data_IF_002025068293
#
_entry.id   IF_002025068293
#
_cell.length_a   1.000
_cell.length_b   1.000
_cell.length_c   1.000
_cell.angle_alpha   90.00
_cell.angle_beta   90.00
_cell.angle_gamma   90.00
#
_symmetry.space_group_name_H-M   'P 1'
#
loop_
_entity.id
_entity.type
_entity.pdbx_description
1 polymer ?
#
# COMPACT_ATOMS: atom_id res chain seq x y z
N UNK A 1 25.54 -20.29 -2.94
CA UNK A 1 25.44 -19.07 -1.84
C UNK A 1 25.69 -17.60 -2.59
N UNK A 2 26.30 -17.19 -3.83
CA UNK A 2 26.20 -15.72 -3.76
C UNK A 2 24.28 -15.51 -4.17
N UNK A 3 23.50 -16.21 -4.93
CA UNK A 3 22.06 -15.63 -5.19
C UNK A 3 21.05 -15.71 -3.92
N UNK A 4 21.23 -16.12 -2.57
CA UNK A 4 20.60 -15.99 -1.44
C UNK A 4 20.44 -14.27 -1.26
N UNK A 5 22.15 -13.98 -1.39
CA UNK A 5 22.28 -12.05 -1.12
C UNK A 5 21.37 -10.86 -2.08
N UNK A 6 21.48 -11.91 -3.29
CA UNK A 6 20.93 -10.96 -4.82
C UNK A 6 19.66 -10.59 -4.49
N UNK A 7 18.81 -11.92 -4.26
CA UNK A 7 17.25 -12.00 -4.20
C UNK A 7 16.85 -11.66 -2.98
N UNK A 8 17.62 -10.94 -2.00
CA UNK A 8 16.62 -10.56 -0.87
C UNK A 8 16.56 -9.29 -0.49
N UNK A 9 15.37 -9.12 -0.36
CA UNK A 9 14.64 -7.87 -0.01
C UNK A 9 14.06 -7.42 1.00
N UNK A 10 14.61 -6.23 2.01
CA UNK A 10 13.96 -5.21 3.33
C UNK A 10 13.27 -4.26 3.28
N UNK A 11 11.98 -3.97 3.74
CA UNK A 11 11.46 -3.21 3.54
C UNK A 11 10.59 -2.96 4.96
N UNK A 12 10.41 -1.63 5.12
CA UNK A 12 9.55 -0.86 6.47
C UNK A 12 7.74 -0.80 5.63
N UNK A 13 7.11 -1.02 6.48
CA UNK A 13 5.87 -0.51 6.25
C UNK A 13 5.54 0.90 7.47
N UNK A 14 5.64 2.39 7.21
CA UNK A 14 5.58 3.14 7.51
C UNK A 14 3.82 3.84 7.03
N UNK A 15 3.59 4.45 8.44
CA UNK A 15 2.05 4.74 8.79
C UNK A 15 1.79 5.49 9.45
N UNK A 16 0.74 6.58 9.67
CA UNK A 16 0.02 7.11 10.61
C UNK A 16 -0.66 5.98 11.42
N UNK A 17 -1.12 6.00 12.64
CA UNK A 17 -1.99 5.01 13.15
C UNK A 17 -3.23 4.88 12.63
N UNK A 18 -4.28 4.04 12.52
CA UNK A 18 -5.38 3.68 11.76
C UNK A 18 -5.25 3.25 10.12
N UNK A 19 -4.18 4.02 9.32
CA UNK A 19 -3.85 3.85 8.13
C UNK A 19 -3.99 2.69 7.46
N UNK A 20 -4.08 1.30 8.08
CA UNK A 20 -4.34 0.08 7.99
C UNK A 20 -2.98 -0.62 7.65
N UNK A 21 -1.94 -0.31 8.39
CA UNK A 21 -0.69 -0.89 8.47
C UNK A 21 -0.64 -2.78 8.50
N UNK A 22 -1.20 -2.43 9.91
CA UNK A 22 -1.40 -3.97 10.59
C UNK A 22 -2.05 -4.63 9.69
N UNK A 23 -3.12 -4.35 9.06
CA UNK A 23 -4.36 -4.76 8.06
C UNK A 23 -3.22 -5.76 6.57
N UNK A 24 -2.64 -4.79 6.53
CA UNK A 24 -1.47 -4.40 4.92
C UNK A 24 -0.48 -5.67 5.29
N UNK A 25 0.28 -5.57 6.36
CA UNK A 25 1.48 -6.40 6.92
C UNK A 25 1.18 -7.73 7.27
N UNK A 26 -0.57 -8.23 7.49
CA UNK A 26 -1.03 -9.42 7.24
C UNK A 26 -1.46 -10.43 5.92
N UNK A 27 -2.21 -8.54 5.10
CA UNK A 27 -2.08 -8.88 3.82
C UNK A 27 -0.53 -9.69 3.28
N UNK A 28 0.19 -9.17 3.35
CA UNK A 28 1.45 -9.69 2.84
C UNK A 28 2.27 -11.19 3.27
N UNK A 29 1.66 -11.38 4.38
CA UNK A 29 1.86 -12.55 4.88
C UNK A 29 1.03 -13.70 4.50
N UNK A 30 0.06 -13.50 4.59
CA UNK A 30 -1.04 -14.20 3.64
C UNK A 30 -0.36 -14.40 2.23
N UNK A 31 -0.05 -13.36 1.31
CA UNK A 31 0.22 -13.90 0.21
C UNK A 31 1.02 -14.63 -0.25
N UNK A 32 2.06 -14.14 0.45
CA UNK A 32 3.81 -14.44 0.81
C UNK A 32 3.51 -16.08 1.45
N UNK A 33 2.59 -16.41 1.66
CA UNK A 33 2.17 -17.86 2.40
C UNK A 33 2.71 -18.00 3.62
N UNK A 34 3.20 -17.15 4.41
CA UNK A 34 3.62 -16.78 5.83
C UNK A 34 3.01 -17.63 7.08
N UNK A 35 1.48 -16.96 6.61
CA UNK A 35 0.01 -17.35 7.50
C UNK A 35 -1.05 -17.80 6.06
N UNK A 36 -1.69 -18.42 7.43
CA UNK A 36 -2.65 -19.41 6.39
C UNK A 36 -4.41 -18.65 6.42
N UNK A 37 -4.25 -17.53 7.12
CA UNK A 37 -5.35 -16.72 7.17
C UNK A 37 -5.12 -15.13 8.40
N UNK A 38 -5.49 -13.86 7.32
CA UNK A 38 -5.10 -12.88 7.91
C UNK A 38 -6.34 -12.66 9.46
N UNK A 39 -5.71 -11.98 10.40
CA UNK A 39 -6.36 -11.35 11.80
C UNK A 39 -7.33 -10.14 11.09
N UNK A 40 -8.42 -10.22 11.55
CA UNK A 40 -9.47 -8.59 11.24
C UNK A 40 -8.93 -7.73 12.28
N UNK A 41 -8.37 -6.48 12.66
CA UNK A 41 -8.14 -5.82 12.83
C UNK A 41 -9.56 -5.02 13.45
N UNK A 42 -10.31 -5.94 14.39
CA UNK A 42 -11.47 -5.09 14.94
C UNK A 42 -11.46 -4.32 15.88
N UNK A 43 -11.82 -2.75 15.89
CA UNK A 43 -11.56 -2.35 17.16
C UNK A 43 -13.26 -2.84 18.23
N UNK A 44 -12.68 -3.45 19.48
CA UNK A 44 -13.78 -3.65 20.24
C UNK A 44 -14.70 -5.08 19.73
N UNK A 45 -14.49 -5.87 20.47
CA UNK A 45 -15.18 -7.26 20.48
C UNK A 45 -14.43 -8.65 19.69
N UNK A 46 -14.91 -9.67 20.44
CA UNK A 46 -14.03 -11.14 20.53
C UNK A 46 -13.73 -11.56 18.59
N UNK A 47 -12.75 -10.94 17.96
CA UNK A 47 -12.38 -11.25 16.44
C UNK A 47 -11.28 -11.98 17.03
N UNK A 48 -10.31 -12.57 16.40
CA UNK A 48 -9.15 -12.85 15.77
C UNK A 48 -8.16 -11.79 15.81
N UNK A 49 -7.02 -11.66 16.59
CA UNK A 49 -6.19 -10.96 16.57
C UNK A 49 -5.00 -10.99 16.14
N UNK A 50 -4.80 -9.81 15.89
CA UNK A 50 -3.33 -9.86 14.49
C UNK A 50 -2.32 -10.82 15.02
N UNK A 51 -1.80 -12.00 13.93
CA UNK A 51 -0.64 -12.64 13.97
C UNK A 51 0.43 -11.67 14.20
N UNK A 52 0.84 -10.17 14.08
CA UNK A 52 1.54 -9.15 13.74
C UNK A 52 1.99 -9.25 15.30
N UNK A 53 1.38 -9.08 16.24
CA UNK A 53 1.28 -8.38 17.72
C UNK A 53 1.51 -9.50 18.98
N UNK A 54 2.51 -9.58 18.80
CA UNK A 54 3.30 -10.48 19.88
C UNK A 54 2.76 -10.52 21.16
N UNK A 55 3.27 -9.32 21.72
CA UNK A 55 3.31 -8.72 22.91
C UNK A 55 1.80 -8.16 23.87
N UNK A 56 1.51 -8.88 25.10
CA UNK A 56 0.51 -8.71 25.40
C UNK A 56 -0.58 -7.07 25.55
N UNK A 57 0.69 -6.43 25.56
CA UNK A 57 0.30 -4.80 25.35
C UNK A 57 -0.35 -4.35 24.06
N UNK A 58 0.48 -5.05 22.99
CA UNK A 58 0.08 -4.58 22.07
C UNK A 58 -1.44 -5.20 21.56
N UNK A 59 -1.90 -6.79 21.77
CA UNK A 59 -3.32 -7.30 22.07
C UNK A 59 -3.73 -6.32 22.79
N UNK A 60 -3.88 -5.77 23.87
CA UNK A 60 -4.81 -4.95 24.42
C UNK A 60 -5.00 -3.86 23.81
N UNK A 61 -3.95 -2.77 23.79
CA UNK A 61 -4.23 -2.04 22.73
C UNK A 61 -4.64 -1.83 21.37
N UNK A 62 -4.69 -2.99 20.73
CA UNK A 62 -4.63 -3.43 19.12
C UNK A 62 -3.56 -2.28 18.53
N UNK A 63 -2.44 -1.81 18.86
CA UNK A 63 -1.69 -1.43 18.46
C UNK A 63 0.08 -2.01 18.48
N UNK A 64 0.68 -2.13 17.35
CA UNK A 64 1.87 -2.87 17.32
C UNK A 64 2.99 -1.80 18.65
N UNK A 65 3.75 -2.33 19.26
CA UNK A 65 4.51 -1.53 20.24
C UNK A 65 6.04 -1.61 19.95
N UNK A 66 6.49 -2.75 19.24
CA UNK A 66 7.79 -2.65 18.93
C UNK A 66 7.71 -3.70 17.32
N UNK A 67 9.13 -3.13 17.03
CA UNK A 67 9.15 -3.43 15.65
C UNK A 67 9.17 -5.21 15.41
N UNK A 68 8.40 -5.57 14.71
CA UNK A 68 9.06 -6.82 14.17
C UNK A 68 9.99 -7.61 12.78
N UNK A 69 10.46 -8.46 13.00
CA UNK A 69 10.83 -8.59 11.60
C UNK A 69 10.09 -9.86 11.43
N UNK A 70 9.91 -9.83 10.20
CA UNK A 70 9.08 -11.85 9.37
C UNK A 70 9.12 -11.37 7.88
N UNK A 71 9.77 -13.24 7.77
CA UNK A 71 10.38 -13.33 6.26
C UNK A 71 9.37 -14.24 6.11
N UNK A 72 9.39 -14.18 4.35
CA UNK A 72 8.98 -15.35 3.68
C UNK A 72 9.21 -15.02 2.44
N UNK A 73 9.10 -16.15 1.61
CA UNK A 73 9.64 -16.13 0.22
C UNK A 73 8.51 -16.15 -0.85
N UNK A 74 8.63 -15.29 -1.50
CA UNK A 74 7.77 -15.16 -2.90
C UNK A 74 8.20 -14.13 -4.07
N UNK A 75 8.13 -15.21 -5.24
CA UNK A 75 8.36 -15.11 -6.54
C UNK A 75 10.07 -15.47 -6.75
N UNK A 76 10.79 -16.29 -6.50
CA UNK A 76 12.07 -16.16 -6.61
C UNK A 76 12.75 -15.57 -5.34
N UNK A 77 12.52 -14.50 -4.77
CA UNK A 77 12.85 -13.28 -3.57
C UNK A 77 12.28 -13.62 -2.16
N UNK A 78 13.15 -13.26 -1.75
CA UNK A 78 13.68 -13.78 -0.16
C UNK A 78 12.85 -12.28 0.51
N UNK A 79 11.36 -12.21 0.87
CA UNK A 79 11.39 -10.77 1.82
C UNK A 79 11.44 -10.55 3.25
N UNK A 80 11.76 -10.11 3.70
CA UNK A 80 11.66 -9.38 4.89
C UNK A 80 10.80 -7.94 5.13
N UNK A 81 9.96 -8.62 5.81
CA UNK A 81 9.03 -7.13 6.03
C UNK A 81 9.54 -6.77 7.62
N UNK A 82 9.49 -5.64 7.74
CA UNK A 82 10.04 -4.83 9.27
C UNK A 82 8.55 -4.26 9.69
N UNK A 83 7.80 -4.26 10.23
CA UNK A 83 6.83 -3.64 10.64
C UNK A 83 6.97 -2.63 11.90
N UNK A 84 6.82 -1.39 11.98
CA UNK A 84 7.45 -0.45 13.02
C UNK A 84 6.21 0.01 13.63
N UNK A 85 6.67 0.25 14.92
CA UNK A 85 5.52 0.85 15.70
C UNK A 85 4.69 2.19 14.93
N UNK A 86 3.68 1.85 15.06
CA UNK A 86 2.85 3.00 14.21
C UNK A 86 2.69 4.08 15.46
N UNK A 87 2.29 4.02 16.37
CA UNK A 87 2.25 5.86 17.74
C UNK A 87 3.27 6.08 17.81
N UNK A 88 3.44 7.57 18.21
CA UNK A 88 4.21 8.36 17.98
C UNK A 88 5.05 8.54 19.62
N UNK A 89 4.55 7.44 20.21
CA UNK A 89 5.45 7.08 21.39
C UNK A 89 6.50 6.38 21.40
N UNK A 90 6.83 5.37 20.31
CA UNK A 90 7.47 4.57 19.58
C UNK A 90 8.32 5.11 18.41
N UNK A 91 9.06 6.36 18.72
CA UNK A 91 9.60 6.85 17.32
C UNK A 91 10.74 6.47 17.27
N UNK A 92 11.63 6.42 18.29
CA UNK A 92 13.37 5.77 18.37
C UNK A 92 13.56 4.42 17.92
N UNK A 93 11.95 3.46 18.29
CA UNK A 93 12.25 2.44 17.74
C UNK A 93 12.34 2.32 16.16
N UNK A 94 11.48 3.01 15.35
CA UNK A 94 10.68 3.43 14.66
C UNK A 94 12.02 4.04 13.50
N UNK A 95 12.55 4.59 14.04
CA UNK A 95 14.00 5.58 13.70
C UNK A 95 15.05 4.46 13.02
N UNK A 96 15.48 3.76 14.31
CA UNK A 96 16.09 2.28 14.25
C UNK A 96 15.95 1.31 13.19
N UNK A 97 15.09 1.13 12.84
CA UNK A 97 13.90 0.00 11.64
C UNK A 97 14.14 0.75 10.78
N UNK A 98 14.13 2.37 10.07
CA UNK A 98 14.11 2.72 9.00
C UNK A 98 15.69 2.63 8.75
N UNK A 99 16.81 2.34 9.63
CA UNK A 99 17.93 2.22 8.79
C UNK A 99 18.37 1.11 8.61
N UNK A 100 17.68 0.03 9.16
CA UNK A 100 18.43 -1.13 8.39
C UNK A 100 17.60 -1.48 7.56
N UNK A 101 16.71 -1.50 6.28
CA UNK A 101 16.29 -2.03 5.33
C UNK A 101 16.24 -0.77 4.04
N UNK A 102 15.94 -1.72 3.18
CA UNK A 102 16.52 -1.35 1.87
C UNK A 102 15.70 -0.31 1.32
N UNK A 103 14.14 -0.18 1.81
CA UNK A 103 12.94 0.67 1.29
C UNK A 103 12.02 0.49 1.87
N UNK A 104 11.36 1.74 1.85
CA UNK A 104 9.79 1.78 2.89
C UNK A 104 8.49 1.93 1.97
N UNK A 105 7.35 1.41 2.36
CA UNK A 105 6.49 1.52 1.94
C UNK A 105 5.55 2.04 2.87
N UNK A 106 4.56 3.57 2.43
CA UNK A 106 4.37 4.63 3.47
C UNK A 106 2.60 4.24 2.84
N UNK A 107 1.87 3.64 3.67
CA UNK A 107 0.71 3.63 3.51
C UNK A 107 -0.22 5.04 4.18
N UNK A 108 -1.25 5.55 3.40
CA UNK A 108 -2.02 6.21 4.03
C UNK A 108 -3.64 5.87 3.59
N UNK A 109 -4.44 6.45 4.70
CA UNK A 109 -5.67 6.96 4.11
C UNK A 109 -6.44 7.49 3.54
N UNK A 110 -7.17 6.81 2.08
CA UNK A 110 -7.93 7.44 1.33
C UNK A 110 -8.13 9.00 1.65
N UNK A 111 -9.29 8.49 3.29
CA UNK A 111 -9.90 9.69 3.53
C UNK A 111 -9.25 11.14 4.23
N UNK A 112 -8.14 10.30 4.93
CA UNK A 112 -7.25 11.28 5.16
C UNK A 112 -6.07 12.20 4.75
N UNK A 113 -5.55 11.44 3.99
CA UNK A 113 -4.11 11.66 3.02
C UNK A 113 -2.53 11.97 4.02
N UNK A 114 -2.23 12.89 3.58
CA UNK A 114 -1.06 12.93 4.78
C UNK A 114 -1.51 13.16 6.17
N UNK A 115 -1.06 12.59 7.08
CA UNK A 115 -1.11 13.11 8.78
C UNK A 115 0.23 13.09 9.43
N UNK A 116 0.23 14.06 10.42
CA UNK A 116 1.02 14.20 10.80
C UNK A 116 2.72 13.18 11.13
N UNK A 117 2.25 12.32 11.47
CA UNK A 117 2.71 10.82 11.72
C UNK A 117 3.59 10.53 9.96
N UNK A 118 3.23 10.53 9.62
CA UNK A 118 3.20 10.30 7.93
C UNK A 118 4.33 11.02 7.67
N UNK A 119 4.08 12.43 7.74
CA UNK A 119 5.38 13.51 7.47
C UNK A 119 6.20 13.37 7.98
N UNK A 120 6.78 13.06 9.50
CA UNK A 120 7.44 12.88 10.43
C UNK A 120 8.55 11.29 9.87
N UNK A 121 7.60 10.28 9.51
CA UNK A 121 8.12 8.99 9.47
C UNK A 121 8.83 9.32 7.66
N UNK A 122 8.32 9.57 6.47
CA UNK A 122 8.92 10.93 5.38
C UNK A 122 10.21 10.98 5.56
N UNK A 123 10.10 12.01 6.15
CA UNK A 123 11.55 13.06 6.55
C UNK A 123 12.45 12.00 7.25
N UNK A 124 12.48 11.01 8.16
CA UNK A 124 13.64 10.15 8.18
C UNK A 124 14.15 8.99 7.06
N UNK A 125 13.25 8.76 6.54
CA UNK A 125 13.42 8.24 5.04
C UNK A 125 14.25 9.06 4.14
N UNK A 126 13.99 10.44 4.15
CA UNK A 126 14.76 11.01 3.18
C UNK A 126 16.05 11.41 3.22
N UNK A 127 16.18 11.56 4.87
CA UNK A 127 17.48 11.50 5.45
C UNK A 127 18.64 10.92 5.20
N UNK A 128 17.97 10.04 4.52
CA UNK A 128 19.01 8.22 3.95
C UNK A 128 18.37 8.10 2.64
N UNK A 129 18.22 9.07 2.08
CA UNK A 129 17.56 8.96 0.76
C UNK A 129 17.16 7.18 0.64
N UNK A 130 16.51 6.76 1.02
CA UNK A 130 15.46 5.31 1.21
C UNK A 130 14.63 5.97 0.36
N UNK A 131 13.99 4.57 -0.75
CA UNK A 131 13.23 4.63 -1.77
C UNK A 131 12.19 4.36 -1.45
N UNK A 132 10.98 4.99 -1.51
CA UNK A 132 9.89 5.04 -1.02
C UNK A 132 8.27 4.51 -2.10
N UNK A 133 7.71 3.30 -1.59
CA UNK A 133 6.97 3.24 -2.11
C UNK A 133 5.42 4.06 -1.47
N UNK A 134 4.29 4.31 -1.99
CA UNK A 134 3.14 4.66 -1.42
C UNK A 134 1.85 3.82 -1.70
N UNK A 135 1.40 3.07 -0.52
CA UNK A 135 0.11 2.51 -0.65
C UNK A 135 -1.05 3.39 -0.37
N UNK A 136 -2.38 3.83 -0.81
CA UNK A 136 -3.25 4.34 -0.85
C UNK A 136 -4.49 3.59 -0.66
N UNK A 137 -5.06 3.37 1.04
CA UNK A 137 -5.62 2.51 1.63
C UNK A 137 -6.99 2.81 1.58
N UNK A 138 -7.60 1.82 1.61
CA UNK A 138 -9.14 2.13 2.19
C UNK A 138 -10.29 2.71 1.20
N UNK A 139 -9.83 2.53 -0.38
CA UNK A 139 -10.49 2.81 -1.28
C UNK A 139 -12.44 2.08 -1.40
N UNK A 140 -11.89 1.61 -0.72
CA UNK A 140 -13.62 0.28 -0.52
C UNK A 140 -15.03 1.41 0.36
N UNK A 141 -13.93 2.53 1.01
CA UNK A 141 -14.64 3.76 2.11
C UNK A 141 -14.74 5.19 1.62
N UNK A 142 -15.34 5.77 1.72
CA UNK A 142 -15.46 7.12 1.39
C UNK A 142 -13.86 8.10 1.33
N UNK A 143 -13.46 8.08 0.35
CA UNK A 143 -12.23 8.98 0.06
C UNK A 143 -12.12 9.96 -0.81
N UNK A 144 -11.13 10.69 -0.31
CA UNK A 144 -10.89 12.19 -1.41
C UNK A 144 -10.38 11.62 -2.71
N UNK A 145 -10.97 12.89 -3.80
CA UNK A 145 -10.42 12.98 -4.76
C UNK A 145 -8.79 12.10 -5.14
N UNK A 146 -8.84 11.54 -5.97
CA UNK A 146 -7.51 10.87 -6.55
C UNK A 146 -6.20 11.76 -6.79
N UNK A 147 -6.43 12.97 -7.50
CA UNK A 147 -5.52 13.75 -7.83
C UNK A 147 -5.67 14.76 -6.42
N UNK A 148 -6.53 15.01 -5.80
CA UNK A 148 -6.25 16.00 -4.26
C UNK A 148 -5.23 15.12 -3.53
N UNK A 149 -5.27 13.97 -4.02
CA UNK A 149 -4.69 12.95 -2.65
C UNK A 149 -3.01 12.79 -3.28
N UNK A 150 -2.93 12.83 -4.64
CA UNK A 150 -1.64 13.28 -5.66
C UNK A 150 -0.63 14.44 -5.15
N UNK A 151 -1.88 15.36 -5.66
CA UNK A 151 -1.19 16.76 -4.76
C UNK A 151 -0.78 16.98 -3.69
N UNK A 152 -1.68 16.94 -2.65
CA UNK A 152 -1.31 16.64 -1.19
C UNK A 152 0.37 16.15 -0.85
N UNK A 153 0.56 14.81 -1.71
CA UNK A 153 1.98 14.47 -1.27
C UNK A 153 2.74 14.62 -2.04
N UNK A 154 2.80 15.41 -3.71
CA UNK A 154 3.54 15.86 -4.03
C UNK A 154 4.00 17.38 -3.45
N UNK A 155 2.75 17.88 -2.72
CA UNK A 155 3.08 19.31 -2.50
C UNK A 155 3.74 19.46 -0.44
N UNK A 156 3.07 18.61 0.36
CA UNK A 156 3.56 18.42 1.50
C UNK A 156 4.47 17.34 1.45
N UNK A 157 5.20 17.09 0.72
CA UNK A 157 6.39 15.70 0.46
C UNK A 157 7.44 16.31 -0.16
N UNK A 158 7.16 16.99 -1.19
CA UNK A 158 8.17 17.64 -2.17
C UNK A 158 8.55 16.36 -3.24
N UNK A 159 8.07 15.35 -3.44
CA UNK A 159 8.36 14.55 -4.24
C UNK A 159 7.49 14.48 -5.62
N UNK A 160 8.02 13.37 -6.33
CA UNK A 160 7.10 13.12 -7.45
C UNK A 160 6.15 11.75 -7.44
N UNK A 161 5.04 11.98 -7.25
CA UNK A 161 4.58 10.85 -8.09
C UNK A 161 3.93 9.88 -8.59
N UNK A 162 4.07 9.12 -9.46
CA UNK A 162 3.51 8.44 -10.37
C UNK A 162 2.44 6.71 -10.09
N UNK A 163 1.25 6.90 -10.82
CA UNK A 163 0.30 6.12 -10.67
C UNK A 163 0.77 4.58 -11.23
N UNK A 164 0.45 3.35 -10.29
CA UNK A 164 1.05 2.23 -11.04
C UNK A 164 -0.17 2.04 -11.42
N UNK A 165 -1.55 2.43 -10.59
CA UNK A 165 -2.72 1.61 -10.69
C UNK A 165 -3.67 2.52 -10.59
N UNK A 166 -4.96 2.29 -11.13
CA UNK A 166 -6.18 3.57 -10.70
C UNK A 166 -7.04 2.75 -10.32
N UNK A 167 -7.73 3.40 -9.46
CA UNK A 167 -8.89 2.60 -9.14
C UNK A 167 -10.33 3.00 -9.52
N UNK A 168 -11.12 1.96 -9.84
CA UNK A 168 -12.13 1.97 -10.83
C UNK A 168 -13.46 1.96 -9.34
N UNK A 169 -13.96 3.39 -9.19
CA UNK A 169 -15.01 3.82 -8.54
C UNK A 169 -14.16 3.77 -6.54
N UNK A 170 -15.11 4.38 -5.90
CA UNK A 170 -14.35 4.85 -4.78
C UNK A 170 -15.99 4.28 -3.90
N UNK A 171 -15.48 4.03 -2.60
CA UNK A 171 -16.16 4.17 -1.37
C UNK A 171 -16.91 2.62 -1.32
N UNK A 172 -18.28 2.66 -1.97
CA UNK A 172 -19.22 1.86 -2.13
C UNK A 172 -19.26 1.54 -3.29
N UNK A 173 -18.87 2.19 -4.54
CA UNK A 173 -18.41 1.57 -5.55
C UNK A 173 -17.55 1.16 -6.06
N UNK A 174 -16.62 1.12 -5.31
CA UNK A 174 -15.11 0.34 -5.45
C UNK A 174 -15.16 -1.06 -5.71
N UNK A 175 -14.58 -1.22 -7.09
CA UNK A 175 -14.50 -2.65 -7.67
C UNK A 175 -13.04 -3.20 -7.76
N UNK A 176 -12.22 -2.33 -7.29
CA UNK A 176 -10.98 -2.47 -7.56
C UNK A 176 -9.37 -2.12 -8.24
N UNK A 177 -8.74 -2.14 -9.21
CA UNK A 177 -8.23 -0.99 -9.83
C UNK A 177 -8.13 -1.65 -11.29
N UNK A 178 -7.55 -0.64 -11.97
CA UNK A 178 -6.83 -0.94 -13.23
C UNK A 178 -5.14 -1.37 -12.64
N UNK A 179 -4.84 -1.55 -13.33
CA UNK A 179 -2.85 -1.77 -13.09
C UNK A 179 -2.60 -1.09 -14.82
N UNK A 180 -1.75 0.03 -14.77
CA UNK A 180 -1.15 0.84 -15.45
C UNK A 180 0.01 0.28 -16.23
N UNK A 181 1.04 -0.89 -15.86
CA UNK A 181 1.94 -1.00 -16.21
C UNK A 181 1.32 -2.02 -16.84
N UNK A 182 0.69 -2.95 -16.57
CA UNK A 182 0.26 -4.43 -16.98
C UNK A 182 -0.84 -4.76 -18.02
N UNK A 183 -1.90 -3.66 -18.32
CA UNK A 183 -3.24 -3.48 -18.71
C UNK A 183 -4.23 -4.39 -18.25
N UNK A 184 -4.21 -4.52 -17.19
CA UNK A 184 -5.17 -5.60 -16.21
C UNK A 184 -6.21 -4.88 -15.22
N UNK A 185 -7.11 -5.48 -15.47
CA UNK A 185 -8.09 -4.81 -14.33
C UNK A 185 -8.06 -5.84 -12.98
N UNK A 186 -7.95 -5.42 -11.94
CA UNK A 186 -7.87 -6.66 -10.75
C UNK A 186 -8.93 -6.13 -9.98
N UNK A 187 -10.10 -7.25 -9.95
CA UNK A 187 -11.46 -6.95 -9.69
C UNK A 187 -11.54 -7.79 -8.09
N UNK A 188 -12.12 -6.70 -7.03
CA UNK A 188 -12.00 -7.21 -5.50
C UNK A 188 -13.26 -8.37 -5.38
N UNK A 189 -12.94 -9.20 -4.85
CA UNK A 189 -14.46 -10.18 -4.48
C UNK A 189 -14.41 -9.56 -2.92
N UNK A 190 -15.54 -8.97 -2.93
CA UNK A 190 -16.45 -8.49 -1.82
C UNK A 190 -17.15 -9.37 -1.07
N UNK A 191 -17.67 -10.56 -1.27
CA UNK A 191 -17.94 -12.12 -0.60
C UNK A 191 -16.82 -12.60 0.39
N UNK A 192 -15.28 -12.80 -0.13
CA UNK A 192 -14.71 -13.38 0.56
C UNK A 192 -13.29 -12.27 0.30
N UNK A 193 -13.05 -11.61 1.46
CA UNK A 193 -12.01 -10.80 1.63
C UNK A 193 -10.85 -11.54 1.92
N UNK A 194 -10.36 -12.68 1.64
CA UNK A 194 -9.09 -13.46 1.93
C UNK A 194 -8.84 -13.72 0.75
N UNK A 195 -9.64 -13.53 -0.64
CA UNK A 195 -9.16 -14.16 -1.56
C UNK A 195 -8.59 -13.00 -2.83
N UNK A 196 -7.46 -13.42 -3.12
CA UNK A 196 -7.14 -12.49 -4.61
C UNK A 196 -7.87 -11.58 -5.06
N UNK A 197 -7.56 -10.36 -5.95
CA UNK A 197 -8.48 -9.81 -6.45
C UNK A 197 -8.10 -11.01 -8.12
N UNK A 198 -9.37 -10.69 -8.76
CA UNK A 198 -9.41 -11.36 -10.10
C UNK A 198 -8.85 -10.88 -10.95
N UNK A 199 -7.36 -11.12 -11.19
CA UNK A 199 -6.71 -10.55 -12.15
C UNK A 199 -6.93 -10.76 -13.67
N UNK A 200 -7.76 -9.85 -14.24
CA UNK A 200 -8.46 -10.06 -15.97
C UNK A 200 -7.38 -8.99 -16.80
N UNK A 201 -6.81 -9.89 -18.36
CA UNK A 201 -5.79 -9.24 -18.76
C UNK A 201 -6.78 -8.78 -20.16
N UNK A 202 -6.56 -7.65 -20.36
CA UNK A 202 -7.17 -6.53 -21.50
C UNK A 202 -6.18 -5.74 -22.44
N UNK A 203 -7.19 -5.75 -23.82
CA UNK A 203 -6.13 -5.04 -24.50
C UNK A 203 -6.55 -3.41 -25.04
N UNK A 204 -5.80 -2.99 -23.13
CA UNK A 204 -6.69 -1.18 -23.03
C UNK A 204 -8.09 -0.97 -22.78
N UNK A 205 -8.03 -0.05 -22.48
CA UNK A 205 -9.95 0.54 -21.53
C UNK A 205 -10.73 0.45 -22.98
N UNK A 206 -10.20 0.24 -24.09
CA UNK A 206 -11.64 0.05 -24.72
C UNK A 206 -11.89 -1.32 -25.23
N UNK A 207 -11.04 -2.38 -24.12
CA UNK A 207 -11.37 -3.85 -24.46
C UNK A 207 -13.14 -4.06 -23.93
N UNK A 208 -14.03 -4.57 -24.97
CA UNK A 208 -15.09 -4.86 -24.58
C UNK A 208 -15.20 -5.77 -23.06
N UNK A 209 -14.12 -6.66 -23.12
CA UNK A 209 -14.23 -7.44 -21.45
C UNK A 209 -14.30 -6.87 -20.47
N UNK A 210 -13.78 -5.45 -20.55
CA UNK A 210 -13.87 -4.30 -19.19
C UNK A 210 -15.93 -4.29 -19.08
N UNK A 211 -16.85 -4.63 -19.77
CA UNK A 211 -18.21 -3.52 -19.80
C UNK A 211 -18.74 -4.88 -19.33
N UNK A 212 -17.58 -6.40 -19.03
CA UNK A 212 -18.35 -7.34 -18.15
C UNK A 212 -17.92 -7.32 -16.38
N UNK A 213 -17.30 -6.43 -16.51
CA UNK A 213 -17.20 -6.64 -14.87
C UNK A 213 -17.14 -4.86 -14.17
N UNK A 214 -17.42 -4.18 -15.43
CA UNK A 214 -16.95 -2.63 -14.79
C UNK A 214 -18.15 -1.57 -15.34
N UNK A 215 -19.33 -0.99 -14.55
CA UNK A 215 -20.74 -0.42 -15.47
C UNK A 215 -19.99 0.70 -16.11
N UNK A 216 -21.02 1.23 -17.18
CA UNK A 216 -20.34 1.53 -18.50
C UNK A 216 -19.66 3.13 -17.44
N UNK A 217 -20.85 3.79 -16.85
CA UNK A 217 -20.35 5.20 -16.13
C UNK A 217 -19.25 5.35 -15.31
N UNK A 218 -18.74 4.10 -14.65
CA UNK A 218 -17.50 3.86 -13.82
C UNK A 218 -16.09 3.87 -15.22
N UNK A 219 -16.52 3.05 -16.43
CA UNK A 219 -15.61 2.56 -17.13
C UNK A 219 -15.67 4.02 -17.72
N UNK A 220 -16.68 5.22 -18.04
CA UNK A 220 -16.52 6.45 -18.77
C UNK A 220 -15.61 7.50 -18.04
N UNK A 221 -16.01 7.30 -16.55
CA UNK A 221 -15.13 8.03 -16.27
C UNK A 221 -13.75 7.86 -15.87
N UNK A 222 -13.54 6.46 -15.72
CA UNK A 222 -11.63 5.80 -15.55
C UNK A 222 -11.46 6.23 -17.03
N UNK A 223 -11.70 5.68 -18.38
CA UNK A 223 -11.13 6.39 -19.36
C UNK A 223 -10.58 8.21 -19.08
N UNK A 224 -11.52 8.79 -19.24
CA UNK A 224 -11.13 10.43 -18.99
C UNK A 224 -9.94 10.36 -17.36
N UNK A 225 -10.35 9.94 -16.64
CA UNK A 225 -9.19 9.68 -15.60
C UNK A 225 -7.78 9.42 -15.42
N UNK A 226 -7.49 8.29 -16.53
CA UNK A 226 -6.26 7.50 -17.10
C UNK A 226 -6.03 8.42 -18.14
N UNK A 227 -6.70 9.06 -19.12
CA UNK A 227 -5.91 10.01 -20.41
C UNK A 227 -5.70 11.41 -19.62
N UNK A 228 -6.58 11.97 -18.57
CA UNK A 228 -5.37 12.87 -17.33
C UNK A 228 -4.24 12.47 -16.94
N UNK A 229 -4.64 11.33 -16.29
CA UNK A 229 -3.18 10.59 -15.30
C UNK A 229 -1.92 10.62 -16.41
N UNK A 230 -1.94 10.18 -17.70
CA UNK A 230 -1.11 9.87 -18.66
C UNK A 230 -0.32 11.45 -18.97
N UNK A 231 -1.48 12.47 -19.59
CA UNK A 231 -1.08 13.68 -19.75
C UNK A 231 -0.37 15.05 -18.44
N UNK A 232 -0.79 14.30 -17.32
CA UNK A 232 -0.45 15.32 -16.00
C UNK A 232 0.78 15.34 -15.47
N UNK A 233 0.79 13.35 -14.67
CA UNK A 233 1.51 13.13 -13.68
C UNK A 233 2.80 11.84 -14.64
N UNK A 234 4.07 12.38 -14.38
CA UNK A 234 5.27 11.30 -14.80
C UNK A 234 5.09 10.00 -14.76
N UNK A 235 6.04 9.55 -16.09
CA UNK A 235 6.08 7.97 -16.06
C UNK A 235 6.93 7.89 -14.55
N UNK A 236 6.74 6.61 -14.78
CA UNK A 236 8.14 5.67 -13.27
C UNK A 236 9.47 6.13 -13.94
N UNK A 237 10.27 6.61 -13.20
CA UNK A 237 12.03 6.72 -13.26
C UNK A 237 12.61 5.41 -12.30
N UNK A 238 13.20 5.00 -12.73
CA UNK A 238 14.17 4.20 -11.75
C UNK A 238 14.86 5.18 -11.03
N UNK A 239 15.68 6.27 -11.32
CA UNK A 239 16.92 6.37 -10.74
C UNK A 239 16.12 7.53 -9.83
N UNK A 240 15.34 8.33 -9.98
CA UNK A 240 14.34 9.24 -9.11
C UNK A 240 13.79 8.29 -8.12
N UNK A 241 13.31 7.30 -8.42
CA UNK A 241 13.10 6.43 -7.39
C UNK A 241 13.85 6.20 -6.51
N UNK A 242 15.06 5.68 -7.00
CA UNK A 242 16.17 5.34 -6.06
C UNK A 242 17.10 6.32 -5.26
N UNK A 243 17.01 7.41 -5.74
CA UNK A 243 17.74 8.32 -4.70
C UNK A 243 16.50 9.25 -4.15
N UNK A 244 15.24 8.77 -4.19
CA UNK A 244 13.92 9.46 -3.10
C UNK A 244 13.03 10.35 -3.60
N UNK A 245 13.23 10.76 -4.92
CA UNK A 245 12.69 12.07 -5.61
C UNK A 245 11.12 11.73 -6.34
N UNK A 246 11.34 10.08 -6.29
CA UNK A 246 10.02 10.09 -6.88
C UNK A 246 9.52 8.42 -6.00
N UNK A 247 7.97 9.23 -6.11
CA UNK A 247 7.44 7.44 -5.33
C UNK A 247 6.22 6.79 -5.96
N UNK A 248 6.45 5.93 -6.59
CA UNK A 248 5.46 5.07 -7.41
C UNK A 248 4.12 4.91 -6.06
N UNK A 249 2.77 5.15 -6.97
CA UNK A 249 1.68 4.89 -6.06
C UNK A 249 0.27 4.13 -6.15
N UNK A 250 0.08 3.05 -5.45
CA UNK A 250 -0.86 2.41 -5.87
C UNK A 250 -2.30 2.96 -4.64
N UNK A 251 -3.13 2.41 -5.11
CA UNK A 251 -4.32 2.50 -4.75
C UNK A 251 -5.46 1.16 -4.15
N UNK A 252 -5.56 0.91 -3.07
CA UNK A 252 -6.29 -0.51 -3.31
C UNK A 252 -7.05 -0.22 -1.67
N UNK A 253 -7.53 -1.63 -1.36
CA UNK A 253 -8.15 -1.97 -0.02
C UNK A 253 -7.44 -2.85 0.81
N UNK A 254 -6.94 -2.59 1.73
CA UNK A 254 -5.83 -4.10 2.53
C UNK A 254 -7.17 -5.16 3.28
N UNK A 255 -8.49 -4.85 2.94
CA UNK A 255 -9.54 -5.28 3.68
C UNK A 255 -9.57 -6.57 3.00
#
# INVERSE_FOLDING_TARGET
>A
MNNLIENRRTFAIISHPDAGKTTLTEKFLLYGGAIQQAGQVKAKGEARRSRSDFMTLEKERGISVSASAMSFAYNESWINLVDTPGHSDFSEDTYRTITAVDSAIMVIDGAKGIESQTKKLFEVCRLRDLPILTFCNKMDRESRDNFEIIDEIQETLTIDVTPMNWPIGSGSDFLGCYDLVNNKINIMDRADRNVRATSIVIDGLNDPVISKYVPNALRKKLLEEIEMVKGLLPSFDHEMFNSGNMTPIWFGSAI
#
